data_IF_030083876532
#
_entry.id   IF_030083876532
#
_cell.length_a   1.000
_cell.length_b   1.000
_cell.length_c   1.000
_cell.angle_alpha   90.00
_cell.angle_beta   90.00
_cell.angle_gamma   90.00
#
_symmetry.space_group_name_H-M   'P 1'
#
loop_
_entity.id
_entity.type
_entity.pdbx_description
1 polymer ?
#
# COMPACT_ATOMS: atom_id res chain seq x y z
N UNK A 1 -7.91 14.60 8.69
CA UNK A 1 -7.29 14.41 9.72
C UNK A 1 -7.60 12.36 9.62
N UNK A 2 -6.78 12.03 10.54
CA UNK A 2 -6.61 10.26 10.25
C UNK A 2 -7.82 9.88 10.84
N UNK A 3 -7.94 10.54 12.08
CA UNK A 3 -9.50 9.88 12.75
C UNK A 3 -10.79 10.18 11.57
N UNK A 4 -10.80 10.70 10.34
CA UNK A 4 -11.92 10.79 9.21
C UNK A 4 -11.72 9.31 8.04
N UNK A 5 -10.35 8.71 8.08
CA UNK A 5 -10.03 7.55 7.41
C UNK A 5 -10.44 6.05 8.28
N UNK A 6 -11.29 5.30 7.03
CA UNK A 6 -11.36 4.10 8.10
C UNK A 6 -10.33 2.92 7.60
N UNK A 7 -10.30 2.00 8.42
CA UNK A 7 -9.25 0.74 7.93
C UNK A 7 -9.97 -0.34 8.90
N UNK A 8 -9.03 -1.30 8.71
CA UNK A 8 -9.19 -2.39 9.36
C UNK A 8 -8.66 -2.76 10.27
N UNK A 9 -8.96 -2.20 12.27
CA UNK A 9 -7.82 -2.83 12.95
C UNK A 9 -7.25 -4.33 13.05
N UNK A 10 -5.60 -3.99 13.49
CA UNK A 10 -5.18 -5.50 13.74
C UNK A 10 -4.64 -5.72 12.62
N UNK A 11 -5.18 -4.87 11.26
CA UNK A 11 -4.60 -5.51 9.78
C UNK A 11 -5.43 -6.58 9.40
N UNK A 12 -4.96 -6.92 8.38
CA UNK A 12 -5.56 -8.68 7.40
C UNK A 12 -4.73 -9.73 7.81
N UNK A 13 -4.80 -10.42 8.34
CA UNK A 13 -4.02 -11.72 8.94
C UNK A 13 -4.47 -12.92 8.00
N UNK A 14 -2.96 -13.45 7.26
CA UNK A 14 -3.41 -14.83 6.30
C UNK A 14 -4.40 -15.94 7.82
N UNK A 15 -5.17 -16.79 7.55
CA UNK A 15 -6.04 -17.73 8.28
C UNK A 15 -6.37 -18.31 7.25
N UNK A 16 -5.97 -19.35 7.03
CA UNK A 16 -6.39 -20.76 6.40
C UNK A 16 -6.22 -20.32 4.56
N UNK A 17 -5.04 -19.73 4.41
CA UNK A 17 -4.99 -19.44 3.24
C UNK A 17 -6.14 -18.05 2.63
N UNK A 18 -6.60 -17.41 3.55
CA UNK A 18 -7.51 -16.08 3.39
C UNK A 18 -7.11 -15.55 3.93
N UNK A 19 -7.35 -14.05 3.44
CA UNK A 19 -7.09 -12.84 4.16
C UNK A 19 -7.91 -12.34 5.16
N UNK A 20 -7.94 -12.43 6.74
CA UNK A 20 -8.79 -12.28 7.48
C UNK A 20 -8.68 -10.86 8.30
N UNK A 21 -9.76 -10.07 8.20
CA UNK A 21 -9.49 -9.06 9.33
C UNK A 21 -10.13 -9.36 10.89
N UNK A 22 -9.11 -8.52 11.76
CA UNK A 22 -9.66 -8.66 13.27
C UNK A 22 -10.70 -8.37 13.56
N UNK A 23 -11.74 -7.08 12.86
CA UNK A 23 -12.65 -7.17 13.20
C UNK A 23 -13.16 -6.11 12.59
N UNK A 24 -14.39 -5.62 12.00
CA UNK A 24 -14.63 -4.62 11.38
C UNK A 24 -14.33 -3.21 11.16
N UNK A 25 -13.99 -2.71 9.84
CA UNK A 25 -13.47 -1.25 9.39
C UNK A 25 -14.14 -0.19 10.49
N UNK A 26 -12.87 0.59 11.30
CA UNK A 26 -13.29 1.79 11.73
C UNK A 26 -12.42 2.82 11.27
N UNK A 27 -13.21 3.80 11.47
CA UNK A 27 -12.31 5.49 11.61
C UNK A 27 -11.46 5.50 12.30
N UNK A 28 -10.12 5.81 12.02
CA UNK A 28 -9.03 5.73 12.87
C UNK A 28 -8.23 4.77 12.91
N UNK A 29 -8.80 3.35 12.38
CA UNK A 29 -8.20 2.08 12.48
C UNK A 29 -6.70 2.18 12.61
N UNK A 30 -5.89 2.86 11.40
CA UNK A 30 -4.74 2.80 11.48
C UNK A 30 -3.99 3.90 11.14
N UNK A 31 -2.67 4.13 12.31
CA UNK A 31 -2.40 5.68 12.24
C UNK A 31 -1.05 5.38 10.81
N UNK A 32 -0.76 4.47 10.50
CA UNK A 32 0.35 4.59 9.45
C UNK A 32 0.11 4.56 8.15
N UNK A 33 -1.21 3.77 8.18
CA UNK A 33 -1.68 3.98 6.30
C UNK A 33 -2.65 4.93 6.22
N UNK A 34 -3.12 5.92 7.55
CA UNK A 34 -4.00 6.99 7.15
C UNK A 34 -2.96 8.46 7.33
N UNK A 35 -1.90 8.09 7.91
CA UNK A 35 -0.69 9.46 7.44
C UNK A 35 -0.43 9.16 6.22
N UNK A 36 0.33 7.84 5.86
CA UNK A 36 0.77 8.25 4.62
C UNK A 36 -0.11 8.58 3.44
N UNK A 37 -1.76 8.50 3.51
CA UNK A 37 -2.42 8.15 2.27
C UNK A 37 -3.13 9.77 3.30
N UNK A 38 -2.69 10.77 3.29
CA UNK A 38 -2.97 12.11 3.89
C UNK A 38 -1.94 12.64 3.30
N UNK A 39 -0.37 12.36 3.66
CA UNK A 39 1.11 12.82 2.84
C UNK A 39 0.80 13.07 1.20
N UNK A 40 0.12 11.73 0.59
CA UNK A 40 -0.18 11.33 -0.71
C UNK A 40 -1.24 12.26 -0.77
N UNK A 41 -2.27 12.83 -0.13
CA UNK A 41 -3.49 13.84 -0.58
C UNK A 41 -3.22 15.43 -0.64
N UNK A 42 -1.48 15.35 -0.17
CA UNK A 42 -0.74 17.19 -0.25
C UNK A 42 -1.18 17.25 -1.67
N UNK A 43 -0.19 16.19 -2.15
CA UNK A 43 0.08 16.67 -3.90
C UNK A 43 -1.10 15.23 -4.76
N UNK A 44 -2.06 14.91 -4.32
CA UNK A 44 -2.75 13.91 -5.37
C UNK A 44 -4.09 14.37 -4.52
N UNK A 45 -4.79 15.44 -4.41
CA UNK A 45 -6.24 15.45 -3.26
C UNK A 45 -7.29 14.29 -3.77
N UNK A 46 -7.56 13.73 -4.97
CA UNK A 46 -8.56 12.15 -5.13
C UNK A 46 -8.02 11.12 -4.57
N UNK A 47 -6.45 10.99 -4.11
CA UNK A 47 -6.48 9.90 -3.77
C UNK A 47 -6.95 9.50 -2.24
N UNK A 48 -7.62 7.95 -2.16
CA UNK A 48 -8.55 8.03 -1.17
C UNK A 48 -8.66 6.39 -0.63
N UNK A 49 -7.68 5.76 -1.20
CA UNK A 49 -7.61 4.17 -1.15
C UNK A 49 -5.97 3.97 -0.84
N UNK A 50 -5.58 2.96 0.19
CA UNK A 50 -4.43 2.66 -0.19
C UNK A 50 -4.02 1.13 0.85
N UNK A 51 -3.32 0.56 0.05
CA UNK A 51 -3.29 -0.60 0.53
C UNK A 51 -1.70 -1.07 1.22
N UNK A 52 -1.00 -2.38 2.16
CA UNK A 52 0.07 -1.94 2.50
C UNK A 52 0.08 -3.32 2.02
N UNK A 53 1.12 -3.87 1.19
CA UNK A 53 1.48 -5.44 0.58
C UNK A 53 3.13 -5.91 0.85
N UNK A 54 3.60 -7.04 0.91
CA UNK A 54 4.39 -7.66 0.70
C UNK A 54 5.29 -7.11 -0.46
N UNK A 55 6.34 -6.20 0.00
CA UNK A 55 7.57 -6.57 -0.98
C UNK A 55 8.93 -6.90 -1.06
N UNK A 56 9.43 -7.98 -2.02
CA UNK A 56 10.24 -8.81 -2.79
C UNK A 56 10.40 -8.38 -4.19
N UNK A 57 11.71 -9.20 -4.21
CA UNK A 57 12.12 -9.41 -6.16
C UNK A 57 10.70 -10.00 -7.13
N UNK A 58 10.32 -11.27 -6.39
CA UNK A 58 8.79 -11.82 -7.08
C UNK A 58 7.93 -10.55 -7.55
N UNK A 59 7.64 -10.02 -6.63
CA UNK A 59 6.88 -8.61 -6.68
C UNK A 59 6.84 -7.62 -7.28
N UNK A 60 8.28 -7.60 -7.15
CA UNK A 60 9.27 -6.27 -8.15
C UNK A 60 8.86 -6.86 -9.90
N UNK A 61 9.23 -7.53 -10.21
CA UNK A 61 9.24 -8.64 -11.37
C UNK A 61 8.15 -8.64 -12.00
N UNK A 62 7.02 -8.73 -10.91
CA UNK A 62 5.64 -9.06 -11.20
C UNK A 62 5.20 -7.35 -12.11
N UNK A 63 5.45 -6.45 -10.76
CA UNK A 63 5.04 -5.10 -10.86
C UNK A 63 5.52 -4.81 -12.30
N UNK A 64 7.17 -4.57 -12.87
CA UNK A 64 7.41 -4.50 -13.99
C UNK A 64 6.72 -4.53 -15.32
N UNK A 65 6.19 -6.33 -15.10
CA UNK A 65 5.45 -7.30 -16.28
C UNK A 65 4.19 -6.56 -15.83
N UNK A 66 3.29 -5.70 -15.21
CA UNK A 66 2.03 -5.15 -15.32
C UNK A 66 2.60 -3.79 -15.77
N UNK A 67 3.85 -3.45 -16.11
CA UNK A 67 3.53 -1.49 -16.13
C UNK A 67 3.52 -0.82 -14.98
N UNK A 68 3.66 -1.63 -13.67
CA UNK A 68 3.43 -0.70 -12.69
C UNK A 68 4.61 0.00 -12.26
N UNK A 69 5.07 0.91 -12.33
CA UNK A 69 6.32 1.60 -11.78
C UNK A 69 6.29 2.50 -10.40
N UNK A 70 6.90 1.75 -9.32
CA UNK A 70 6.61 2.15 -8.10
C UNK A 70 7.85 3.27 -8.08
N UNK A 71 6.96 4.46 -6.69
CA UNK A 71 8.59 5.23 -6.94
C UNK A 71 8.69 4.75 -5.59
N UNK A 72 10.06 4.76 -5.79
CA UNK A 72 11.18 4.87 -4.41
C UNK A 72 11.10 5.78 -2.91
N UNK A 73 10.89 5.49 -1.97
CA UNK A 73 10.31 6.56 -0.82
C UNK A 73 11.99 6.55 -0.17
N UNK A 74 11.96 7.79 0.30
CA UNK A 74 13.09 8.59 1.02
C UNK A 74 12.29 7.96 2.47
N UNK A 75 13.21 7.33 3.53
CA UNK A 75 12.82 7.37 4.89
C UNK A 75 14.00 8.31 5.93
N UNK A 76 13.25 9.29 6.84
CA UNK A 76 13.89 9.60 7.75
C UNK A 76 13.32 9.12 9.30
N UNK A 77 14.37 7.83 9.80
CA UNK A 77 13.84 7.29 10.46
C UNK A 77 12.76 6.48 11.17
N UNK A 78 11.24 6.59 11.48
CA UNK A 78 9.87 5.82 11.03
C UNK A 78 9.36 6.67 9.97
N UNK A 79 9.64 7.83 9.56
CA UNK A 79 9.16 8.81 8.94
C UNK A 79 9.23 8.21 7.49
N UNK A 80 8.23 7.87 6.33
CA UNK A 80 8.44 7.78 5.03
C UNK A 80 7.75 9.48 4.51
N UNK A 81 8.83 9.86 3.40
CA UNK A 81 8.73 11.42 2.81
C UNK A 81 7.83 11.14 1.48
N UNK A 82 6.87 11.72 1.60
CA UNK A 82 6.30 11.73 0.07
C UNK A 82 6.72 13.40 -0.14
N UNK A 83 6.63 12.81 -1.75
CA UNK A 83 7.08 14.31 -2.31
C UNK A 83 6.02 14.45 -3.94
N UNK A 84 6.17 15.38 -4.51
CA UNK A 84 5.61 15.64 -5.61
C UNK A 84 5.26 14.63 -6.97
N UNK A 85 6.54 13.79 -6.75
CA UNK A 85 6.49 12.56 -7.46
C UNK A 85 4.99 11.48 -7.83
N UNK A 86 5.06 11.74 -6.67
CA UNK A 86 3.46 10.82 -6.51
C UNK A 86 2.20 10.63 -7.40
N UNK A 87 1.96 11.87 -8.16
CA UNK A 87 0.98 12.31 -9.13
C UNK A 87 1.53 11.65 -10.28
N UNK A 88 2.78 10.43 -10.44
CA UNK A 88 3.18 10.04 -11.83
C UNK A 88 2.81 8.44 -11.26
N UNK A 89 2.54 7.91 -10.22
CA UNK A 89 2.60 6.44 -9.71
C UNK A 89 1.40 6.35 -9.01
N UNK A 90 0.38 5.02 -8.87
CA UNK A 90 0.12 4.31 -8.11
C UNK A 90 0.37 3.58 -7.23
N UNK A 91 1.79 3.29 -7.20
CA UNK A 91 2.54 2.33 -6.35
C UNK A 91 3.65 3.01 -6.02
N UNK A 92 4.15 2.72 -4.38
CA UNK A 92 5.32 3.29 -3.64
C UNK A 92 6.07 2.34 -3.00
N UNK A 93 7.39 2.28 -2.95
CA UNK A 93 7.76 1.01 -2.50
C UNK A 93 8.88 1.97 -1.33
N UNK A 94 9.04 0.95 -0.33
CA UNK A 94 9.95 1.29 0.92
C UNK A 94 10.65 0.54 0.93
N UNK A 95 12.00 0.81 1.28
CA UNK A 95 12.95 -0.54 0.53
C UNK A 95 13.36 -1.38 2.24
N UNK A 96 12.73 -0.53 2.90
CA UNK A 96 13.27 -0.74 4.51
C UNK A 96 14.31 -0.63 5.12
N UNK A 97 14.84 -0.45 6.19
CA UNK A 97 16.02 -0.11 6.91
C UNK A 97 16.09 -1.19 8.39
N UNK A 98 17.03 -0.65 9.14
CA UNK A 98 17.05 -1.38 10.24
C UNK A 98 15.74 -1.18 11.16
N UNK A 99 15.51 -2.34 11.57
CA UNK A 99 14.10 -2.47 12.01
C UNK A 99 13.00 -2.65 11.39
N UNK A 100 12.96 -1.48 10.39
CA UNK A 100 12.09 -1.87 9.32
C UNK A 100 11.94 -2.91 7.82
N UNK A 101 10.77 -3.74 7.86
CA UNK A 101 10.63 -4.28 6.58
C UNK A 101 9.94 -3.60 5.86
N UNK A 102 10.92 -4.10 3.73
CA UNK A 102 10.75 -3.69 3.06
C UNK A 102 9.01 -3.69 2.80
N UNK A 103 8.16 -2.71 2.13
CA UNK A 103 6.95 -2.97 2.20
C UNK A 103 6.85 -1.99 0.85
N UNK A 104 5.26 -2.70 0.44
CA UNK A 104 4.64 -1.73 -1.18
C UNK A 104 3.24 -1.27 -0.78
N UNK A 105 3.45 0.14 -1.39
CA UNK A 105 2.45 0.56 -0.92
C UNK A 105 1.38 0.96 -2.28
N UNK A 106 0.03 0.66 -3.08
CA UNK A 106 -0.54 0.21 -3.78
C UNK A 106 -2.20 1.62 -3.04
N UNK A 107 -1.96 2.58 -4.00
CA UNK A 107 -3.01 3.72 -3.69
C UNK A 107 -3.54 4.07 -4.94
N UNK A 108 -4.89 4.81 -4.77
CA UNK A 108 -5.59 5.38 -6.05
C UNK A 108 -7.14 6.12 -5.43
N UNK A 109 -7.51 6.49 -6.62
CA UNK A 109 -8.63 7.54 -5.86
C UNK A 109 -10.10 6.56 -6.01
N UNK A 110 -10.33 5.36 -6.18
CA UNK A 110 -11.25 4.53 -6.21
C UNK A 110 -10.61 2.72 -5.86
N UNK A 111 -11.66 2.29 -4.94
CA UNK A 111 -11.69 1.24 -4.61
C UNK A 111 -10.92 0.00 -5.59
N UNK A 112 -11.81 0.12 -6.83
CA UNK A 112 -12.07 -0.89 -7.86
C UNK A 112 -10.70 -0.59 -8.61
N UNK A 113 -9.85 0.52 -8.99
CA UNK A 113 -8.28 0.53 -9.33
C UNK A 113 -7.52 -0.11 -8.70
N UNK A 114 -7.33 0.04 -7.07
CA UNK A 114 -6.14 -0.25 -6.22
C UNK A 114 -6.68 -2.13 -6.24
N UNK A 115 -7.92 -2.70 -6.00
CA UNK A 115 -8.33 -3.94 -6.01
C UNK A 115 -7.52 -4.32 -7.15
N UNK A 116 -7.81 -4.14 -8.67
CA UNK A 116 -7.31 -4.80 -9.67
C UNK A 116 -6.15 -4.68 -9.51
N UNK A 117 -5.10 -3.90 -9.10
CA UNK A 117 -3.79 -4.08 -8.88
C UNK A 117 -3.15 -5.30 -7.87
N UNK A 118 -3.85 -5.23 -6.87
CA UNK A 118 -3.52 -5.97 -6.07
C UNK A 118 -4.56 -7.98 -6.46
N UNK A 119 -4.86 -7.62 -7.53
CA UNK A 119 -6.21 -9.32 -7.63
C UNK A 119 -5.00 -9.73 -8.80
N UNK A 120 -4.17 -8.72 -9.58
CA UNK A 120 -3.86 -9.01 -11.11
C UNK A 120 -2.19 -9.66 -10.19
N UNK A 121 -1.87 -8.84 -9.07
CA UNK A 121 -0.70 -9.35 -8.62
C UNK A 121 -0.63 -10.79 -7.70
N UNK A 122 -1.87 -11.13 -7.36
CA UNK A 122 -2.36 -12.09 -6.11
C UNK A 122 -2.05 -13.15 -7.54
N UNK A 123 -3.32 -13.33 -8.63
CA UNK A 123 -3.43 -14.33 -9.37
C UNK A 123 -1.93 -14.75 -10.17
N UNK A 124 -1.00 -13.53 -10.55
CA UNK A 124 0.66 -13.94 -10.88
C UNK A 124 1.13 -14.59 -10.29
N UNK A 125 1.04 -14.24 -9.14
CA UNK A 125 1.82 -15.40 -7.77
C UNK A 125 1.07 -16.74 -7.50
N UNK A 126 -0.35 -17.02 -7.69
CA UNK A 126 -0.74 -18.34 -8.06
C UNK A 126 -0.54 -19.02 -8.69
N UNK A 127 -0.07 -18.42 -9.89
CA UNK A 127 -0.14 -19.19 -11.55
C UNK A 127 1.75 -19.64 -11.41
N UNK A 128 2.44 -18.71 -10.33
CA UNK A 128 4.07 -19.38 -10.51
C UNK A 128 4.16 -20.43 -8.54
N UNK A 129 3.36 -20.67 -8.13
CA UNK A 129 2.92 -21.55 -7.21
C UNK A 129 2.90 -23.24 -7.64
#
# INVERSE_FOLDING_TARGET
DKSGIAAFPGRLTPVNGRARPLSSPKFGGSSHLSTLLLDIREFNPDASVIINLRWDSVVSDLLKRMNVRPLLLQREGEKLLINKEVIKTEALVDEGDHGFEPSLYIFGNSTESVVKIVEDLGNSLEIMA
#
